data_IF_388727165997
#
_entry.id   IF_388727165997
#
_cell.length_a   1.000
_cell.length_b   1.000
_cell.length_c   1.000
_cell.angle_alpha   90.00
_cell.angle_beta   90.00
_cell.angle_gamma   90.00
#
_symmetry.space_group_name_H-M   'P 1'
#
loop_
_entity.id
_entity.type
_entity.pdbx_description
1 polymer ?
#
# COMPACT_ATOMS: atom_id res chain seq x y z
N UNK A 1 -9.53 3.80 -10.03
CA UNK A 1 -8.96 3.02 -11.17
C UNK A 1 -7.96 2.54 -10.00
N UNK A 2 -7.49 2.99 -9.00
CA UNK A 2 -6.32 2.37 -7.72
C UNK A 2 -6.59 1.65 -7.03
N UNK A 3 -8.34 1.98 -6.79
CA UNK A 3 -8.76 1.65 -5.73
C UNK A 3 -9.67 -0.23 -5.89
N UNK A 4 -9.42 -0.76 -4.79
CA UNK A 4 -10.27 -2.31 -5.00
C UNK A 4 -8.89 -3.19 -5.58
N UNK A 5 -9.06 -4.26 -5.88
CA UNK A 5 -8.35 -5.50 -5.94
C UNK A 5 -7.23 -5.26 -7.14
N UNK A 6 -7.57 -4.70 -7.92
CA UNK A 6 -6.48 -4.34 -9.01
C UNK A 6 -5.71 -3.40 -8.53
N UNK A 7 -5.95 -2.59 -7.25
CA UNK A 7 -4.47 -1.61 -6.80
C UNK A 7 -4.38 -1.86 -5.42
N UNK A 8 -4.54 -3.30 -5.21
CA UNK A 8 -3.78 -4.07 -4.11
C UNK A 8 -2.56 -4.34 -3.51
N UNK A 9 -1.35 -3.92 -3.06
CA UNK A 9 -0.06 -4.90 -2.94
C UNK A 9 -0.10 -5.86 -1.63
N UNK A 10 0.58 -6.63 -1.77
CA UNK A 10 0.30 -7.87 -1.05
C UNK A 10 2.24 -7.76 -0.67
N UNK A 11 1.55 -8.28 0.70
CA UNK A 11 3.64 -8.36 1.69
C UNK A 11 3.35 -9.81 2.08
N UNK A 12 4.36 -10.21 2.83
CA UNK A 12 4.47 -11.34 3.42
C UNK A 12 4.12 -10.97 4.87
N UNK A 13 3.35 -12.04 5.26
CA UNK A 13 3.23 -11.89 6.81
C UNK A 13 3.74 -10.99 7.89
N UNK A 14 3.58 -10.40 8.38
CA UNK A 14 4.50 -9.37 9.63
C UNK A 14 5.51 -8.84 9.06
N UNK A 15 5.59 -8.62 7.93
CA UNK A 15 6.87 -8.01 6.77
C UNK A 15 6.37 -6.99 5.75
N UNK A 16 7.48 -5.96 5.71
CA UNK A 16 7.19 -4.75 4.70
C UNK A 16 7.67 -5.60 3.13
N UNK A 17 8.25 -6.86 3.43
CA UNK A 17 8.65 -7.49 1.48
C UNK A 17 7.68 -7.67 0.60
N UNK A 18 7.77 -6.94 -0.48
CA UNK A 18 6.34 -7.09 -1.29
C UNK A 18 6.25 -8.61 -1.73
N UNK A 19 5.10 -9.19 -2.12
CA UNK A 19 5.51 -10.35 -2.91
C UNK A 19 5.58 -9.95 -4.60
N UNK A 20 6.23 -11.24 -5.00
CA UNK A 20 6.23 -10.51 -6.19
C UNK A 20 5.31 -10.77 -7.27
N UNK A 21 4.02 -11.90 -6.92
CA UNK A 21 2.85 -11.33 -7.07
C UNK A 21 2.53 -10.10 -7.56
N UNK A 22 3.05 -9.25 -6.72
CA UNK A 22 2.39 -7.66 -7.03
C UNK A 22 3.03 -7.06 -7.78
N UNK A 23 4.27 -7.50 -8.58
CA UNK A 23 5.37 -6.77 -8.99
C UNK A 23 4.26 -6.01 -10.08
N UNK A 24 3.81 -6.91 -10.85
CA UNK A 24 2.88 -6.31 -12.36
C UNK A 24 1.71 -5.49 -11.76
N UNK A 25 0.99 -5.52 -10.73
CA UNK A 25 0.07 -4.83 -10.33
C UNK A 25 1.49 -3.00 -9.89
N UNK A 26 2.17 -3.10 -9.50
CA UNK A 26 2.96 -1.88 -9.29
C UNK A 26 2.99 -1.67 -10.71
N UNK A 27 3.79 -2.41 -11.73
CA UNK A 27 3.95 -1.75 -12.91
C UNK A 27 2.85 -0.96 -13.54
N UNK A 28 1.61 -1.68 -13.40
CA UNK A 28 0.25 -0.83 -13.47
C UNK A 28 0.40 0.37 -12.89
N UNK A 29 0.47 0.73 -11.81
CA UNK A 29 0.39 1.92 -10.93
C UNK A 29 1.32 2.40 -11.09
N UNK A 30 2.66 2.20 -12.17
CA UNK A 30 3.60 3.36 -11.97
C UNK A 30 3.58 3.82 -13.40
N UNK A 31 3.00 2.88 -14.76
CA UNK A 31 2.44 3.54 -15.68
C UNK A 31 1.39 4.64 -15.63
N UNK A 32 0.33 4.54 -14.87
CA UNK A 32 -0.90 5.43 -14.51
C UNK A 32 -0.05 6.60 -13.83
N UNK A 33 0.65 6.36 -12.92
CA UNK A 33 1.19 7.90 -12.16
C UNK A 33 2.01 8.52 -12.99
N UNK A 34 2.93 8.58 -13.78
CA UNK A 34 3.60 8.49 -15.20
C UNK A 34 2.99 9.33 -16.63
N UNK A 35 1.78 8.81 -16.93
CA UNK A 35 0.48 9.53 -17.55
C UNK A 35 0.67 10.85 -16.79
N UNK A 36 0.27 11.06 -15.82
CA UNK A 36 0.05 12.76 -15.10
C UNK A 36 0.88 13.02 -14.04
N UNK A 37 1.61 13.32 -15.02
CA UNK A 37 3.10 13.76 -14.16
C UNK A 37 3.34 15.14 -12.92
N UNK A 38 1.99 16.01 -13.19
CA UNK A 38 1.28 17.10 -12.11
C UNK A 38 0.82 16.28 -11.33
N UNK A 39 0.61 15.11 -11.32
CA UNK A 39 -0.69 14.72 -10.32
C UNK A 39 0.26 14.40 -8.76
N UNK A 40 -0.16 14.41 -7.66
CA UNK A 40 -0.10 13.92 -6.45
C UNK A 40 -0.88 12.99 -5.73
N UNK A 41 -0.12 11.42 -5.09
CA UNK A 41 -0.72 10.28 -5.11
C UNK A 41 -0.93 10.11 -3.54
N UNK A 42 -1.46 9.60 -2.79
CA UNK A 42 -0.78 9.37 -1.13
C UNK A 42 -0.78 7.93 -0.83
N UNK A 43 -0.09 7.12 -0.84
CA UNK A 43 0.47 6.00 -0.51
C UNK A 43 -0.02 5.60 0.62
N UNK A 44 -0.71 5.02 1.10
CA UNK A 44 -2.04 4.50 1.79
C UNK A 44 -1.52 3.45 3.10
N UNK A 45 -1.07 3.04 3.90
CA UNK A 45 -0.66 1.97 4.50
C UNK A 45 -1.86 1.68 5.41
N UNK A 46 -2.49 0.43 5.40
CA UNK A 46 -2.57 -0.39 6.65
C UNK A 46 -2.99 -1.63 6.97
N UNK A 47 -3.40 -1.92 8.06
CA UNK A 47 -3.30 -3.48 8.55
C UNK A 47 -4.39 -4.19 9.29
N UNK A 48 -4.41 -5.06 9.86
CA UNK A 48 -5.47 -5.65 10.40
C UNK A 48 -5.21 -5.64 12.27
N UNK A 49 -5.97 -6.02 13.25
CA UNK A 49 -5.99 -5.84 14.05
C UNK A 49 -5.26 -7.07 15.38
N UNK A 50 -4.43 -7.93 14.60
CA UNK A 50 -3.99 -9.36 15.12
C UNK A 50 -2.32 -8.47 16.28
N UNK A 51 -2.53 -7.46 16.27
CA UNK A 51 -0.85 -6.79 17.05
C UNK A 51 -1.40 -5.35 17.36
N UNK A 52 -0.29 -4.95 18.67
CA UNK A 52 -0.76 -3.88 19.10
C UNK A 52 -1.06 -2.59 18.21
N UNK A 53 -1.53 -1.64 18.54
CA UNK A 53 -2.18 -0.89 17.76
C UNK A 53 -0.74 0.19 16.99
N UNK A 54 0.28 0.40 18.11
CA UNK A 54 1.93 1.02 17.57
C UNK A 54 2.32 -0.11 16.46
N UNK A 55 2.50 -1.01 17.09
CA UNK A 55 3.15 -2.35 15.78
C UNK A 55 2.23 -2.13 14.64
N UNK A 56 0.75 -1.90 14.39
CA UNK A 56 0.14 -2.37 13.13
C UNK A 56 0.62 -0.68 12.18
N UNK A 57 0.65 0.61 13.24
CA UNK A 57 0.96 1.56 12.96
C UNK A 57 2.13 1.28 12.05
N UNK A 58 3.43 1.01 12.30
CA UNK A 58 4.51 1.02 12.06
C UNK A 58 5.06 0.08 10.94
N UNK A 59 4.12 -0.99 10.72
CA UNK A 59 4.09 -1.87 9.95
C UNK A 59 3.42 -1.43 8.68
N UNK A 60 2.71 -0.78 9.02
CA UNK A 60 1.44 -0.19 7.99
C UNK A 60 2.43 1.04 7.01
N UNK A 61 2.99 1.47 8.03
CA UNK A 61 4.09 2.92 7.19
C UNK A 61 5.25 2.00 6.85
N UNK A 62 6.03 1.39 6.91
CA UNK A 62 6.94 0.69 6.51
C UNK A 62 6.70 -0.01 5.40
N UNK A 63 5.26 -0.49 5.07
CA UNK A 63 4.87 -1.26 4.00
C UNK A 63 4.45 -0.24 2.69
N UNK A 64 3.65 0.92 3.37
CA UNK A 64 3.87 2.19 2.45
C UNK A 64 5.29 2.73 2.10
N UNK A 65 6.48 2.80 2.67
CA UNK A 65 7.62 3.33 2.44
C UNK A 65 8.23 2.24 0.90
N UNK A 66 8.11 0.92 1.16
CA UNK A 66 8.36 -0.54 0.31
C UNK A 66 7.72 -0.04 -0.82
N UNK A 67 6.45 0.39 -1.00
CA UNK A 67 6.24 0.57 -2.64
C UNK A 67 6.54 1.90 -2.83
N UNK A 68 6.79 2.88 -2.11
CA UNK A 68 7.31 3.70 -2.41
C UNK A 68 8.62 3.85 -3.18
N UNK A 69 9.74 3.15 -2.50
CA UNK A 69 11.03 2.55 -2.56
C UNK A 69 10.52 1.76 -4.31
N UNK A 70 10.09 0.73 -4.15
CA UNK A 70 9.85 0.31 -5.34
C UNK A 70 9.63 1.15 -6.37
N UNK A 71 8.27 1.49 -6.27
CA UNK A 71 7.75 2.87 -7.25
C UNK A 71 9.28 3.60 -8.13
N UNK A 72 9.57 4.37 -7.47
CA UNK A 72 10.82 4.89 -7.64
C UNK A 72 11.83 4.67 -7.89
N UNK A 73 12.55 3.23 -7.03
CA UNK A 73 13.87 2.86 -7.67
C UNK A 73 13.67 1.79 -9.00
N UNK A 74 12.54 1.06 -8.82
CA UNK A 74 12.51 0.40 -10.13
C UNK A 74 11.82 0.30 -11.28
N UNK A 75 11.00 1.36 -11.12
CA UNK A 75 9.71 2.05 -11.99
C UNK A 75 10.02 3.39 -12.59
N UNK A 76 10.78 4.03 -11.82
CA UNK A 76 10.99 4.89 -12.36
C UNK A 76 9.90 6.16 -12.15
N UNK A 77 9.33 6.33 -11.33
CA UNK A 77 8.40 7.06 -10.93
C UNK A 77 9.25 8.58 -10.06
N UNK A 78 8.44 9.84 -10.06
CA UNK A 78 9.10 10.76 -9.13
C UNK A 78 8.45 10.93 -8.11
N UNK A 79 9.49 10.58 -6.85
CA UNK A 79 9.13 10.72 -5.90
C UNK A 79 8.32 11.55 -5.26
N UNK A 80 8.45 12.85 -6.07
CA UNK A 80 8.09 13.80 -5.67
C UNK A 80 6.45 14.05 -5.57
N UNK A 81 5.80 13.00 -6.64
CA UNK A 81 4.45 12.86 -7.10
C UNK A 81 3.91 11.93 -5.49
N UNK A 82 4.97 11.45 -4.53
CA UNK A 82 4.35 10.33 -3.65
C UNK A 82 4.56 11.32 -2.31
N UNK A 83 3.55 10.72 -1.62
CA UNK A 83 3.53 11.09 -0.18
C UNK A 83 2.79 9.95 0.67
N UNK A 84 3.17 9.50 2.16
CA UNK A 84 3.06 8.44 2.52
C UNK A 84 2.28 8.63 3.47
N UNK A 85 1.01 7.98 4.26
CA UNK A 85 -0.20 7.98 5.07
C UNK A 85 0.23 6.60 5.78
N UNK A 86 0.48 6.83 6.76
CA UNK A 86 -0.34 5.30 7.75
C UNK A 86 -1.51 5.52 8.62
N UNK A 87 -2.12 4.15 8.58
CA UNK A 87 -3.35 3.80 9.05
C UNK A 87 -3.49 2.95 10.13
N UNK A 88 -2.41 2.25 10.13
CA UNK A 88 -2.57 1.30 10.95
C UNK A 88 -3.34 0.04 11.01
N UNK A 89 -4.81 0.02 11.91
CA UNK A 89 -5.58 -1.10 11.53
C UNK A 89 -7.00 0.43 11.62
N UNK A 90 -6.62 1.56 12.15
CA UNK A 90 -7.90 2.12 12.13
C UNK A 90 -8.75 2.65 11.26
N UNK A 91 -8.59 1.82 10.10
CA UNK A 91 -9.29 2.12 8.54
C UNK A 91 -9.83 0.90 8.50
N UNK A 92 -10.41 -0.51 8.88
CA UNK A 92 -10.64 -1.32 8.25
C UNK A 92 -11.79 -0.96 7.09
N UNK A 93 -11.64 -1.88 5.98
CA UNK A 93 -12.93 -1.94 5.20
C UNK A 93 -13.43 -3.50 5.21
N UNK A 94 -13.10 -4.45 6.12
CA UNK A 94 -13.80 -5.69 6.35
C UNK A 94 -13.20 -6.13 7.74
N UNK A 95 -14.23 -7.30 8.13
CA UNK A 95 -14.32 -7.39 9.96
C UNK A 95 -12.67 -8.18 10.06
N UNK A 96 -12.50 -7.35 11.25
CA UNK A 96 -10.95 -8.12 11.64
C UNK A 96 -10.97 -9.67 12.50
N UNK A 97 -12.35 -10.28 12.40
CA UNK A 97 -12.84 -11.44 12.94
C UNK A 97 -12.82 -12.72 12.22
N UNK A 98 -12.39 -12.61 11.02
CA UNK A 98 -12.23 -13.85 9.53
C UNK A 98 -11.16 -13.22 9.69
N UNK A 99 -10.38 -14.28 9.12
CA UNK A 99 -8.95 -14.38 7.99
C UNK A 99 -8.84 -14.24 7.38
N UNK A 100 -10.44 -13.98 6.11
CA UNK A 100 -10.04 -13.33 4.67
C UNK A 100 -10.54 -11.91 5.32
N UNK A 101 -11.44 -11.18 6.45
CA UNK A 101 -11.36 -9.93 6.43
C UNK A 101 -10.38 -9.36 6.79
N UNK A 102 -9.07 -10.41 7.58
CA UNK A 102 -8.07 -9.58 8.16
C UNK A 102 -7.31 -9.55 7.19
N UNK A 103 -7.08 -10.17 6.03
CA UNK A 103 -6.36 -9.85 4.49
C UNK A 103 -6.75 -8.72 3.88
N UNK A 104 -8.24 -8.76 4.07
CA UNK A 104 -8.44 -7.52 3.14
C UNK A 104 -7.99 -5.99 4.15
N UNK A 105 -7.87 -5.83 4.93
CA UNK A 105 -7.57 -5.23 5.42
C UNK A 105 -6.11 -4.71 5.88
N UNK A 106 -4.87 -5.59 5.92
CA UNK A 106 -3.33 -5.76 5.22
C UNK A 106 -3.17 -5.06 3.96
N UNK A 107 -3.13 -3.89 3.70
CA UNK A 107 -3.45 -3.37 2.13
C UNK A 107 -2.22 -2.03 2.16
N UNK A 108 -1.51 -1.86 1.18
CA UNK A 108 -1.22 -0.69 0.82
C UNK A 108 -2.28 -0.05 -0.78
N UNK A 109 -2.20 1.24 -0.57
CA UNK A 109 -3.36 1.28 -1.96
C UNK A 109 -2.30 2.80 -2.40
N UNK A 110 -2.97 3.19 -3.44
CA UNK A 110 -3.08 4.54 -3.74
C UNK A 110 -4.15 5.33 -3.74
N UNK A 111 -3.93 7.03 -3.51
CA UNK A 111 -5.03 7.72 -3.61
C UNK A 111 -4.98 8.89 -4.20
N UNK A 112 -5.54 9.53 -5.14
CA UNK A 112 -5.19 10.49 -5.82
C UNK A 112 -5.68 11.86 -5.05
N UNK A 113 -4.52 12.88 -4.52
CA UNK A 113 -4.77 13.49 -4.09
C UNK A 113 -5.60 15.04 -4.62
#
# INVERSE_FOLDING_TARGET
>A
VLNGEAGRILFDTDKATIRTSSYETLARIASIVKEYPTASFEVEGHADSRASNAYNMDLSERRAQSVVDYLTSKEGVNASQLSIKAYGEEQPIAPNTTAAGMQLNRRVKLTLE
#
